data_IF_443145803716
#
_entry.id   IF_443145803716
#
_cell.length_a   1.000
_cell.length_b   1.000
_cell.length_c   1.000
_cell.angle_alpha   90.00
_cell.angle_beta   90.00
_cell.angle_gamma   90.00
#
_symmetry.space_group_name_H-M   'P 1'
#
loop_
_entity.id
_entity.type
_entity.pdbx_description
1 polymer ?
#
# COMPACT_ATOMS: atom_id res chain seq x y z
N UNK A 1 2.41 9.79 21.18
CA UNK A 1 2.51 8.84 20.35
C UNK A 1 2.49 9.46 18.63
N UNK A 2 3.29 8.86 18.13
CA UNK A 2 3.38 9.03 16.81
C UNK A 2 3.25 8.16 15.67
N UNK A 3 2.12 8.28 15.06
CA UNK A 3 1.68 7.48 13.56
C UNK A 3 2.51 8.39 12.16
N UNK A 4 4.03 7.56 11.75
CA UNK A 4 4.61 8.99 11.01
C UNK A 4 4.12 7.90 9.46
N UNK A 5 3.48 8.65 8.68
CA UNK A 5 2.86 8.37 7.25
C UNK A 5 3.74 9.14 6.11
N UNK A 6 4.41 8.66 5.85
CA UNK A 6 5.19 9.44 4.83
C UNK A 6 4.65 9.89 3.62
N UNK A 7 4.22 11.19 2.93
CA UNK A 7 3.40 11.96 2.41
C UNK A 7 3.94 11.53 0.50
N UNK A 8 2.92 10.84 -0.19
CA UNK A 8 3.17 10.42 -1.43
C UNK A 8 3.60 11.53 -2.47
N UNK A 9 4.60 12.30 -1.92
CA UNK A 9 5.33 13.48 -2.76
C UNK A 9 6.69 13.59 -3.26
N UNK A 10 7.40 14.31 -3.92
CA UNK A 10 8.68 14.04 -4.38
C UNK A 10 9.43 13.93 -3.05
N UNK A 11 9.25 15.34 -2.13
CA UNK A 11 9.68 15.65 -0.88
C UNK A 11 9.30 15.26 -0.02
N UNK A 12 9.12 13.68 0.21
CA UNK A 12 8.75 12.50 1.16
C UNK A 12 9.39 12.54 1.91
N UNK A 13 10.97 12.43 1.59
CA UNK A 13 12.17 12.01 2.54
C UNK A 13 12.23 13.53 4.18
N UNK A 14 12.04 14.63 2.65
CA UNK A 14 12.22 15.83 3.78
C UNK A 14 11.03 16.13 4.62
N UNK A 15 9.84 15.99 4.23
CA UNK A 15 8.60 16.18 5.08
C UNK A 15 8.72 15.12 5.97
N UNK A 16 8.75 14.20 5.94
CA UNK A 16 8.75 13.04 7.37
C UNK A 16 9.85 13.12 7.95
N UNK A 17 11.12 13.19 7.85
CA UNK A 17 11.90 13.54 8.26
C UNK A 17 11.55 14.74 9.46
N UNK A 18 11.73 15.93 9.25
CA UNK A 18 10.79 17.01 9.63
C UNK A 18 9.72 16.53 10.59
N UNK A 19 9.06 15.84 10.26
CA UNK A 19 8.01 15.45 11.62
C UNK A 19 8.72 14.44 12.12
N UNK A 20 9.50 14.07 12.12
CA UNK A 20 10.48 13.23 12.62
C UNK A 20 11.13 13.97 13.74
N UNK A 21 11.83 14.96 13.87
CA UNK A 21 12.26 16.03 14.57
C UNK A 21 11.65 16.15 15.12
N UNK A 22 10.21 17.06 14.76
CA UNK A 22 9.49 17.67 15.67
C UNK A 22 9.10 16.96 16.56
N UNK A 23 8.74 15.64 16.62
CA UNK A 23 8.44 14.70 17.27
C UNK A 23 9.78 14.14 18.71
N UNK A 24 10.37 14.02 18.13
CA UNK A 24 11.77 13.81 18.95
C UNK A 24 11.96 15.43 19.99
N UNK A 25 11.88 16.81 19.23
CA UNK A 25 11.95 17.76 20.31
C UNK A 25 10.45 17.72 20.98
N UNK A 26 9.66 17.50 21.02
CA UNK A 26 7.98 17.36 21.66
C UNK A 26 8.58 16.15 22.65
N UNK A 27 9.22 15.41 22.75
CA UNK A 27 9.49 14.05 23.74
C UNK A 27 8.78 12.86 23.40
N UNK A 28 8.36 12.68 21.82
CA UNK A 28 7.04 11.66 21.68
C UNK A 28 8.22 9.94 21.99
N UNK A 29 7.63 9.42 22.89
CA UNK A 29 8.04 8.16 23.59
C UNK A 29 7.21 6.60 22.79
N UNK A 30 6.28 7.03 21.97
CA UNK A 30 5.57 5.88 21.35
C UNK A 30 6.01 6.52 19.81
N UNK A 31 6.19 5.48 18.40
CA UNK A 31 6.13 6.06 17.33
C UNK A 31 6.20 4.72 16.82
N UNK A 32 5.65 4.75 15.36
CA UNK A 32 5.36 3.29 14.41
C UNK A 32 5.51 4.34 13.06
N UNK A 33 6.89 3.88 12.18
CA UNK A 33 6.96 4.24 11.00
C UNK A 33 5.84 3.63 9.81
N UNK A 34 5.02 4.00 8.87
CA UNK A 34 4.67 3.49 7.70
C UNK A 34 5.73 3.46 6.69
N UNK A 35 6.37 2.29 6.66
CA UNK A 35 7.43 2.17 5.58
C UNK A 35 6.64 1.41 4.10
N UNK A 36 7.42 1.15 3.15
CA UNK A 36 6.75 0.08 2.09
C UNK A 36 7.93 -1.12 1.54
N UNK A 37 6.72 -2.25 1.46
CA UNK A 37 7.52 -3.43 1.33
C UNK A 37 8.07 -3.70 -0.07
N UNK A 38 9.43 -3.36 0.17
CA UNK A 38 10.24 -3.53 -1.62
C UNK A 38 11.04 -2.78 -1.89
N UNK A 39 11.05 -1.70 -0.61
CA UNK A 39 11.92 -0.55 -0.80
C UNK A 39 13.47 -0.78 -0.87
N UNK A 40 13.48 -1.72 -0.34
CA UNK A 40 15.44 -2.43 -0.35
C UNK A 40 15.15 -3.53 -2.21
N UNK A 41 14.13 -3.21 -3.35
CA UNK A 41 14.10 -3.63 -4.45
C UNK A 41 14.43 -2.39 -5.41
N UNK A 42 13.89 -1.63 -4.76
CA UNK A 42 13.36 -0.75 -5.66
C UNK A 42 14.81 0.65 -6.38
N UNK A 43 15.97 0.09 -6.35
CA UNK A 43 17.11 0.73 -6.78
C UNK A 43 16.98 1.52 -8.26
N UNK A 44 16.18 1.51 -9.00
CA UNK A 44 15.45 2.10 -10.37
C UNK A 44 14.52 2.94 -10.00
N UNK A 45 13.82 3.03 -9.07
CA UNK A 45 12.59 3.76 -8.50
C UNK A 45 12.64 4.96 -7.33
N UNK A 46 13.33 6.15 -7.60
CA UNK A 46 13.92 6.98 -6.38
C UNK A 46 13.00 7.25 -5.24
N UNK A 47 11.49 7.53 -5.42
CA UNK A 47 10.27 7.62 -4.77
C UNK A 47 10.35 6.69 -3.49
N UNK A 48 10.59 5.36 -3.62
CA UNK A 48 10.68 3.91 -3.09
C UNK A 48 11.62 3.97 -2.37
N UNK A 49 12.73 3.73 -2.77
CA UNK A 49 13.78 4.03 -2.04
C UNK A 49 14.46 5.04 -1.58
N UNK A 50 13.21 6.13 -1.38
CA UNK A 50 13.52 7.21 0.08
C UNK A 50 12.72 6.49 1.32
N UNK A 51 12.17 5.52 1.05
CA UNK A 51 11.80 4.20 2.14
C UNK A 51 12.71 3.76 3.47
N UNK A 52 14.14 3.51 2.54
CA UNK A 52 14.99 3.15 3.22
C UNK A 52 15.33 4.03 3.93
N UNK A 53 15.76 5.43 3.21
CA UNK A 53 16.33 6.42 4.08
C UNK A 53 16.03 7.12 5.17
N UNK A 54 14.06 6.76 4.80
CA UNK A 54 13.39 7.17 6.66
C UNK A 54 13.94 6.26 7.30
N UNK A 55 13.77 5.14 7.16
CA UNK A 55 13.96 3.85 8.27
C UNK A 55 15.13 4.26 9.12
N UNK A 56 16.32 4.33 7.89
CA UNK A 56 17.56 4.72 9.31
C UNK A 56 17.37 5.62 9.70
N UNK A 57 16.62 7.14 8.88
CA UNK A 57 16.48 7.88 9.67
C UNK A 57 15.43 7.87 11.12
N UNK A 58 14.14 7.61 11.14
CA UNK A 58 13.62 6.78 12.31
C UNK A 58 14.55 5.68 13.10
N UNK A 59 15.20 4.61 12.61
CA UNK A 59 16.10 4.15 13.63
C UNK A 59 16.87 4.64 14.19
N UNK A 60 17.61 6.04 13.62
CA UNK A 60 18.55 6.66 14.28
C UNK A 60 18.05 7.68 15.05
N UNK A 61 16.24 7.59 15.16
CA UNK A 61 15.83 8.80 16.31
C UNK A 61 15.76 8.05 18.06
N UNK A 62 16.99 7.98 18.76
CA UNK A 62 17.37 7.81 19.88
C UNK A 62 16.35 8.16 21.13
N UNK A 63 15.78 9.53 20.70
CA UNK A 63 14.77 9.49 21.80
C UNK A 63 13.22 9.12 22.56
N UNK A 64 12.95 8.43 21.06
CA UNK A 64 11.72 7.97 20.95
C UNK A 64 12.42 6.34 21.37
N UNK A 65 11.74 5.74 22.51
CA UNK A 65 12.11 4.80 23.22
C UNK A 65 11.39 3.68 23.03
N UNK A 66 10.02 3.37 22.58
CA UNK A 66 9.38 2.91 22.04
C UNK A 66 9.02 2.71 20.24
N UNK A 67 9.52 2.18 19.51
CA UNK A 67 9.49 2.13 17.95
C UNK A 67 9.16 1.02 17.24
N UNK A 68 8.65 1.38 16.06
CA UNK A 68 8.93 -0.19 15.16
C UNK A 68 8.30 0.25 13.78
N UNK A 69 8.84 -0.23 12.82
CA UNK A 69 8.65 0.12 11.53
C UNK A 69 7.79 -1.34 10.68
N UNK A 70 6.61 -0.26 10.18
CA UNK A 70 5.76 -1.53 9.01
C UNK A 70 5.93 -1.19 7.77
N UNK A 71 6.51 -2.11 7.30
CA UNK A 71 6.90 -2.39 5.69
C UNK A 71 5.38 -2.96 5.25
N UNK A 72 4.50 -1.92 4.65
CA UNK A 72 3.01 -1.97 3.68
C UNK A 72 3.35 -2.87 2.53
N UNK A 73 2.92 -3.67 1.89
CA UNK A 73 2.71 -3.98 0.81
C UNK A 73 1.93 -3.18 -0.12
N UNK A 74 1.54 -4.09 -1.38
CA UNK A 74 0.44 -3.52 -2.04
C UNK A 74 -0.49 -3.37 -1.86
N UNK A 75 -1.73 -2.38 -1.91
CA UNK A 75 -2.92 -2.20 -0.96
C UNK A 75 -3.59 -2.57 -2.34
N UNK A 76 -4.83 -3.73 -1.79
CA UNK A 76 -6.14 -4.37 -2.58
C UNK A 76 -6.83 -2.69 -3.05
N UNK A 77 -7.00 -1.46 -2.36
CA UNK A 77 -7.78 -0.69 -2.31
C UNK A 77 -7.39 0.30 -3.69
N UNK A 78 -6.11 -0.02 -4.27
CA UNK A 78 -5.24 -0.29 -5.39
C UNK A 78 -6.03 -0.11 -6.54
N UNK A 79 -6.93 -0.87 -6.64
CA UNK A 79 -7.61 -1.28 -7.71
C UNK A 79 -8.90 -0.70 -7.84
N UNK A 80 -9.13 0.30 -6.95
CA UNK A 80 -10.36 1.27 -7.11
C UNK A 80 -10.05 2.45 -8.27
N UNK A 81 -8.60 2.46 -8.40
CA UNK A 81 -8.30 3.65 -9.38
C UNK A 81 -8.47 3.08 -10.64
N UNK A 82 -9.10 1.97 -11.11
CA UNK A 82 -9.44 1.59 -12.09
C UNK A 82 -11.12 1.24 -11.73
N UNK A 83 -11.38 1.89 -11.28
CA UNK A 83 -13.36 1.31 -10.52
C UNK A 83 -13.64 1.68 -12.01
N UNK A 84 -13.92 2.85 -12.65
CA UNK A 84 -14.72 3.31 -13.78
C UNK A 84 -14.52 1.89 -14.76
N UNK A 85 -13.28 1.39 -15.21
CA UNK A 85 -12.91 0.37 -16.04
C UNK A 85 -13.27 -1.06 -15.74
N UNK A 86 -13.50 -1.22 -14.44
CA UNK A 86 -14.18 -2.59 -13.52
C UNK A 86 -15.51 -2.45 -13.71
N UNK A 87 -16.16 -1.29 -13.94
CA UNK A 87 -17.35 -1.56 -13.24
C UNK A 87 -18.68 -0.87 -15.23
N UNK A 88 -18.33 -0.03 -15.54
CA UNK A 88 -18.36 -0.04 -16.89
C UNK A 88 -17.64 -0.87 -18.11
N UNK A 89 -16.55 -0.87 -17.87
CA UNK A 89 -15.54 -1.52 -19.01
C UNK A 89 -15.65 -3.02 -18.47
N UNK A 90 -15.84 -4.03 -17.51
CA UNK A 90 -16.02 -5.69 -17.49
C UNK A 90 -14.31 -5.46 -17.30
N UNK A 91 -13.54 -4.43 -17.28
CA UNK A 91 -11.63 -4.74 -17.08
C UNK A 91 -10.99 -4.37 -15.97
N UNK A 92 -10.28 -4.91 -15.41
CA UNK A 92 -8.78 -4.47 -15.23
C UNK A 92 -7.36 -4.53 -15.49
N UNK A 93 -7.06 -3.13 -16.09
CA UNK A 93 -5.99 -2.22 -16.94
C UNK A 93 -4.99 -2.42 -15.94
N UNK A 94 -4.44 -3.05 -15.83
CA UNK A 94 -2.68 -3.44 -15.09
C UNK A 94 -1.85 -3.47 -15.59
N UNK A 95 -0.83 -2.75 -15.68
CA UNK A 95 0.48 -3.54 -16.22
C UNK A 95 1.44 -4.38 -15.55
N UNK A 96 0.74 -5.39 -14.96
CA UNK A 96 1.55 -6.34 -13.76
C UNK A 96 2.13 -7.65 -14.58
N UNK A 97 1.77 -7.46 -15.70
CA UNK A 97 2.17 -8.95 -16.57
C UNK A 97 1.47 -10.27 -15.50
N UNK A 98 2.48 -11.55 -15.69
CA UNK A 98 2.12 -12.62 -14.81
C UNK A 98 2.77 -12.05 -13.04
N UNK A 99 3.12 -10.90 -13.12
CA UNK A 99 3.71 -10.61 -11.86
C UNK A 99 2.69 -10.74 -11.02
N UNK A 100 3.46 -11.44 -9.23
CA UNK A 100 2.30 -11.83 -8.56
C UNK A 100 2.89 -10.81 -7.10
N UNK A 101 1.71 -10.60 -6.47
CA UNK A 101 1.95 -10.13 -5.11
C UNK A 101 0.45 -10.39 -4.15
N UNK A 102 0.80 -10.18 -2.55
CA UNK A 102 0.05 -10.29 -1.50
C UNK A 102 -0.46 -9.41 -1.38
N UNK A 103 -2.10 -9.12 -1.57
CA UNK A 103 -2.82 -7.38 -1.38
C UNK A 103 -3.37 -7.30 -0.06
N UNK A 104 -2.62 -6.31 0.54
CA UNK A 104 -2.88 -6.17 1.90
C UNK A 104 -4.23 -4.88 1.90
N UNK A 105 -4.97 -4.94 2.93
CA UNK A 105 -6.20 -4.38 3.35
C UNK A 105 -6.04 -3.00 3.88
N UNK A 106 -5.70 -2.18 3.31
CA UNK A 106 -5.44 -0.50 4.01
C UNK A 106 -6.23 -0.42 5.51
N UNK A 107 -7.78 -0.88 5.29
CA UNK A 107 -8.08 -0.78 6.77
C UNK A 107 -7.64 -1.66 7.91
N UNK A 108 -7.46 -2.62 7.69
CA UNK A 108 -6.56 -3.77 8.47
C UNK A 108 -5.25 -3.28 8.80
N UNK A 109 -4.42 -2.99 7.86
CA UNK A 109 -3.19 -2.23 8.16
C UNK A 109 -3.84 -1.00 9.04
N UNK A 110 -4.18 -0.29 8.67
CA UNK A 110 -4.76 0.91 9.90
C UNK A 110 -4.93 0.75 11.70
N UNK A 111 -5.50 -0.68 11.29
CA UNK A 111 -5.88 -1.13 12.79
C UNK A 111 -4.71 -1.66 13.41
N UNK A 112 -3.50 -2.59 12.52
CA UNK A 112 -2.86 -3.33 13.09
C UNK A 112 -1.73 -2.18 13.58
N UNK A 113 -1.81 -1.04 12.67
CA UNK A 113 -0.80 0.06 13.22
C UNK A 113 -1.66 1.10 14.74
N UNK A 114 -2.85 1.27 14.10
CA UNK A 114 -3.61 1.91 16.07
C UNK A 114 -3.14 1.19 16.56
N UNK A 115 -3.24 -0.79 16.56
CA UNK A 115 -2.52 -1.57 18.11
C UNK A 115 -1.54 -1.09 18.53
N UNK A 116 -0.80 -1.28 17.55
CA UNK A 116 0.74 -1.20 17.83
C UNK A 116 1.03 0.38 18.74
N UNK A 117 0.23 1.55 18.23
CA UNK A 117 0.77 2.59 18.36
C UNK A 117 -0.19 3.07 20.10
N UNK A 118 -1.08 2.91 20.37
CA UNK A 118 -2.14 2.75 21.37
C UNK A 118 -1.41 2.31 23.05
N UNK A 119 -0.39 1.16 22.62
CA UNK A 119 -0.18 0.05 23.61
C UNK A 119 1.00 0.90 23.88
N UNK A 120 1.70 1.80 25.27
CA UNK A 120 2.00 2.51 25.53
C UNK A 120 3.03 2.13 27.12
N UNK A 121 4.16 1.18 27.62
CA UNK A 121 5.26 1.54 26.25
C UNK A 121 4.67 -0.20 25.48
N UNK A 122 4.94 0.13 24.02
CA UNK A 122 4.81 -1.00 23.06
C UNK A 122 5.34 -2.41 23.38
N UNK A 123 4.33 -3.43 22.96
CA UNK A 123 4.44 -4.54 23.38
C UNK A 123 5.96 -5.11 23.19
N UNK A 124 6.83 -5.79 23.77
CA UNK A 124 8.55 -6.58 23.32
C UNK A 124 8.55 -7.01 22.53
N UNK A 125 7.49 -7.92 21.46
CA UNK A 125 6.87 -8.75 20.24
C UNK A 125 7.13 -7.67 19.20
N UNK A 126 6.82 -6.50 19.01
CA UNK A 126 7.13 -5.17 18.03
C UNK A 126 8.16 -4.67 18.26
N UNK A 127 8.28 -4.12 19.49
CA UNK A 127 8.68 -2.92 19.78
C UNK A 127 10.67 -3.42 19.34
N UNK A 128 10.95 -2.07 18.60
CA UNK A 128 11.92 -2.42 18.08
C UNK A 128 12.28 -2.79 16.61
N UNK A 129 10.86 -3.08 16.28
CA UNK A 129 11.20 -4.51 14.73
C UNK A 129 11.26 -3.70 13.35
N UNK A 130 11.58 -4.33 12.85
CA UNK A 130 10.54 -4.34 11.57
C UNK A 130 9.67 -5.36 10.66
N UNK A 131 8.83 -5.00 11.13
CA UNK A 131 7.32 -6.00 9.66
C UNK A 131 6.87 -5.56 8.91
N UNK A 132 6.43 -6.28 7.83
CA UNK A 132 6.08 -6.88 6.93
C UNK A 132 4.67 -7.37 6.52
N UNK A 133 3.47 -6.40 6.35
CA UNK A 133 2.80 -6.55 6.38
C UNK A 133 2.09 -6.41 4.92
N UNK A 134 1.03 -7.93 4.38
CA UNK A 134 0.55 -8.31 3.11
C UNK A 134 -0.54 -8.69 3.54
N UNK A 135 -1.50 -8.87 2.03
CA UNK A 135 -2.45 -9.90 2.64
C UNK A 135 -2.16 -11.13 2.76
N UNK A 136 -3.06 -12.15 2.61
CA UNK A 136 -2.59 -13.61 3.24
C UNK A 136 -2.34 -14.64 1.90
N UNK A 137 -2.57 -14.28 0.56
CA UNK A 137 -2.42 -14.71 -0.58
C UNK A 137 -1.46 -14.17 -1.65
N UNK A 138 -0.77 -14.39 -2.01
CA UNK A 138 -0.16 -13.72 -3.40
C UNK A 138 -0.61 -14.10 -4.77
N UNK A 139 -1.07 -14.14 -5.47
CA UNK A 139 -1.91 -13.91 -6.62
C UNK A 139 -1.73 -12.70 -8.03
N UNK A 140 -1.77 -13.13 -9.05
CA UNK A 140 -1.81 -12.38 -10.26
C UNK A 140 -2.88 -11.94 -10.32
N UNK A 141 -2.34 -10.61 -11.38
CA UNK A 141 -3.85 -9.28 -11.44
C UNK A 141 -4.84 -10.03 -12.45
N UNK A 142 -4.43 -11.28 -12.99
CA UNK A 142 -5.83 -12.16 -13.54
C UNK A 142 -6.60 -12.86 -12.53
N UNK A 143 -6.07 -13.56 -11.18
CA UNK A 143 -6.44 -14.02 -9.87
C UNK A 143 -7.18 -12.99 -9.69
N UNK A 144 -6.57 -11.93 -9.54
CA UNK A 144 -7.49 -10.49 -8.71
C UNK A 144 -8.69 -10.40 -9.37
N UNK A 145 -8.80 -10.19 -11.02
CA UNK A 145 -9.90 -9.92 -11.80
C UNK A 145 -10.81 -11.06 -11.91
N UNK A 146 -10.69 -12.29 -11.44
CA UNK A 146 -11.31 -13.35 -11.02
C UNK A 146 -12.10 -13.34 -9.94
N UNK A 147 -11.51 -12.80 -8.77
CA UNK A 147 -11.76 -12.38 -7.50
C UNK A 147 -13.02 -11.46 -7.78
N UNK A 148 -12.55 -10.43 -8.12
CA UNK A 148 -13.40 -8.97 -8.71
C UNK A 148 -14.84 -9.68 -9.32
N UNK A 149 -14.99 -10.72 -10.25
CA UNK A 149 -16.16 -11.04 -11.21
C UNK A 149 -16.65 -11.61 -10.21
N UNK A 150 -16.02 -12.79 -9.42
CA UNK A 150 -16.90 -13.71 -8.40
C UNK A 150 -17.43 -12.86 -7.13
N UNK A 151 -16.72 -11.39 -6.66
CA UNK A 151 -17.74 -10.56 -5.68
C UNK A 151 -18.40 -9.64 -6.07
N UNK A 152 -18.40 -9.33 -7.52
CA UNK A 152 -19.28 -8.67 -8.19
C UNK A 152 -20.04 -8.90 -9.00
N UNK A 153 -20.47 -10.28 -8.97
CA UNK A 153 -21.07 -11.34 -9.90
C UNK A 153 -21.62 -10.44 -11.31
N UNK A 154 -20.30 -10.23 -12.08
CA UNK A 154 -19.99 -9.61 -13.27
C UNK A 154 -19.44 -10.52 -13.93
N UNK A 155 -18.55 -10.60 -14.85
CA UNK A 155 -17.52 -10.39 -15.64
C UNK A 155 -16.52 -9.56 -15.78
N UNK A 156 -15.27 -9.61 -14.92
CA UNK A 156 -14.00 -8.78 -14.85
C UNK A 156 -12.72 -9.38 -15.54
N UNK A 157 -12.24 -9.47 -16.70
CA UNK A 157 -11.12 -9.76 -17.11
C UNK A 157 -9.92 -8.74 -16.91
N UNK A 158 -8.74 -9.49 -16.93
CA UNK A 158 -6.96 -8.83 -16.84
C UNK A 158 -7.32 -8.29 -18.22
N UNK A 159 -6.71 -7.36 -18.25
CA UNK A 159 -6.12 -6.56 -19.67
C UNK A 159 -4.59 -6.11 -19.26
N UNK A 160 -3.34 -6.76 -19.34
CA UNK A 160 -2.29 -6.65 -19.52
C UNK A 160 -2.08 -5.09 -20.29
N UNK A 161 -1.91 -3.83 -19.77
CA UNK A 161 -1.61 -2.46 -20.50
C UNK A 161 0.11 -1.70 -20.43
N UNK A 162 0.42 -1.70 -21.26
CA UNK A 162 1.59 -0.95 -21.15
C UNK A 162 1.79 0.06 -20.23
N UNK A 163 2.80 0.51 -19.65
CA UNK A 163 3.12 1.28 -18.26
C UNK A 163 2.77 2.74 -18.89
N UNK A 164 2.78 3.39 -20.10
CA UNK A 164 2.32 4.12 -20.25
C UNK A 164 0.65 4.37 -20.92
N UNK A 165 0.28 3.26 -21.31
CA UNK A 165 -1.31 3.18 -21.16
C UNK A 165 -1.82 3.39 -19.89
N UNK A 166 -1.42 2.53 -18.61
CA UNK A 166 -2.00 2.86 -17.32
C UNK A 166 -1.60 4.34 -17.09
N UNK A 167 -0.16 5.03 -17.03
CA UNK A 167 -0.63 6.59 -16.77
C UNK A 167 -1.47 7.07 -17.31
N UNK A 168 -2.05 6.96 -18.69
CA UNK A 168 -2.69 7.43 -19.50
C UNK A 168 -4.25 7.54 -18.56
N UNK A 169 -4.29 6.43 -18.43
CA UNK A 169 -5.99 5.75 -17.63
C UNK A 169 -6.01 6.63 -15.59
N UNK A 170 -4.85 5.93 -15.34
CA UNK A 170 -4.47 7.07 -13.80
C UNK A 170 -4.93 8.95 -13.55
N UNK A 171 -4.00 8.81 -14.89
CA UNK A 171 -4.23 10.78 -15.39
C UNK A 171 -5.66 11.48 -15.41
N UNK A 172 -6.90 10.25 -15.67
CA UNK A 172 -8.18 10.43 -16.12
C UNK A 172 -8.90 11.13 -14.68
N UNK A 173 -8.23 10.29 -13.59
CA UNK A 173 -8.41 11.13 -11.87
C UNK A 173 -7.79 11.84 -11.80
N UNK A 174 -9.07 12.98 -11.36
CA UNK A 174 -8.71 14.43 -10.80
C UNK A 174 -8.07 13.93 -9.63
N UNK A 175 -8.47 13.14 -8.83
CA UNK A 175 -7.97 12.79 -7.37
C UNK A 175 -6.47 12.31 -7.40
N UNK A 176 -5.49 12.32 -8.43
CA UNK A 176 -4.43 11.76 -8.26
C UNK A 176 -3.15 12.53 -8.81
N UNK A 177 -2.57 13.40 -8.29
CA UNK A 177 -1.55 13.72 -8.71
C UNK A 177 0.10 12.74 -9.34
N UNK A 178 0.37 13.61 -9.98
CA UNK A 178 1.39 13.01 -10.80
C UNK A 178 2.48 11.81 -10.32
N UNK A 179 2.98 12.93 -8.64
CA UNK A 179 3.70 11.65 -8.03
C UNK A 179 3.13 10.78 -7.55
N UNK A 180 1.89 10.91 -6.96
CA UNK A 180 1.46 9.51 -6.86
C UNK A 180 1.12 8.79 -8.04
N UNK A 181 0.62 9.00 -8.85
CA UNK A 181 1.09 7.98 -10.26
C UNK A 181 1.63 7.60 -10.41
N UNK A 182 2.85 8.42 -10.39
CA UNK A 182 4.36 7.48 -10.40
C UNK A 182 5.07 6.89 -9.80
N UNK A 183 4.27 7.03 -8.60
CA UNK A 183 4.71 6.34 -7.22
C UNK A 183 4.46 4.66 -7.61
N UNK A 184 2.71 4.73 -8.09
CA UNK A 184 1.72 3.28 -8.12
C UNK A 184 2.40 2.50 -9.42
N UNK A 185 2.54 3.94 -10.20
CA UNK A 185 3.89 2.49 -11.30
C UNK A 185 4.90 2.15 -10.92
N UNK A 186 5.55 2.57 -10.22
CA UNK A 186 6.68 2.31 -9.86
C UNK A 186 7.05 0.76 -9.06
N UNK A 187 5.22 1.00 -8.51
CA UNK A 187 4.87 -0.65 -7.93
C UNK A 187 4.63 -1.62 -8.85
N UNK A 188 3.83 -0.98 -9.77
CA UNK A 188 3.87 -1.74 -10.42
C UNK A 188 4.99 -2.46 -11.43
N UNK A 189 5.81 -2.00 -11.56
CA UNK A 189 7.24 -2.31 -12.44
C UNK A 189 7.76 -3.33 -11.64
N UNK A 190 7.82 -3.49 -10.06
CA UNK A 190 8.05 -4.35 -9.24
C UNK A 190 7.30 -5.32 -8.88
N UNK A 191 6.31 -5.42 -8.93
CA UNK A 191 5.02 -6.29 -9.41
C UNK A 191 5.59 -7.30 -10.64
N UNK A 192 5.88 -6.62 -11.63
CA UNK A 192 5.65 -7.19 -13.11
C UNK A 192 6.66 -8.19 -13.32
N UNK A 193 8.32 -7.40 -12.79
CA UNK A 193 9.68 -7.92 -12.53
C UNK A 193 9.75 -9.17 -11.09
N UNK A 194 8.24 -9.09 -11.08
CA UNK A 194 8.23 -10.70 -9.40
C UNK A 194 8.82 -10.35 -8.12
N UNK A 195 9.57 -9.27 -8.48
CA UNK A 195 10.27 -8.92 -6.90
C UNK A 195 8.82 -8.59 -5.28
N UNK A 196 7.78 -8.72 -5.82
CA UNK A 196 6.95 -8.40 -5.05
C UNK A 196 5.90 -10.07 -4.74
N UNK A 197 6.52 -11.07 -5.18
CA UNK A 197 5.59 -12.00 -4.76
C UNK A 197 5.95 -12.56 -3.66
N UNK A 198 5.97 -12.57 -2.55
CA UNK A 198 6.07 -12.83 -1.22
C UNK A 198 4.37 -12.41 0.00
N UNK A 199 4.43 -13.57 1.21
CA UNK A 199 3.78 -13.15 1.36
C UNK A 199 3.94 -13.19 3.28
N UNK A 200 3.75 -12.32 3.78
CA UNK A 200 4.18 -12.40 5.72
C UNK A 200 2.99 -12.59 6.19
N UNK A 201 3.74 -13.29 7.15
CA UNK A 201 2.17 -13.44 8.57
C UNK A 201 2.97 -12.97 9.85
N UNK A 202 3.65 -11.93 9.82
CA UNK A 202 4.25 -11.04 11.11
C UNK A 202 2.70 -10.54 11.55
N UNK A 203 1.92 -9.54 10.80
CA UNK A 203 0.14 -9.28 11.44
C UNK A 203 -0.35 -10.17 12.38
N UNK A 204 -0.43 -11.66 11.94
CA UNK A 204 -1.33 -12.36 12.85
C UNK A 204 -0.16 -12.74 13.40
N UNK A 205 0.80 -13.20 13.42
CA UNK A 205 2.14 -13.51 14.85
C UNK A 205 2.52 -12.67 15.70
N UNK A 206 2.70 -11.42 15.26
CA UNK A 206 2.82 -10.07 16.18
C UNK A 206 1.38 -9.61 16.78
N UNK A 207 0.70 -9.32 16.32
CA UNK A 207 -0.33 -8.88 16.62
C UNK A 207 -1.47 -9.46 17.22
N UNK A 208 -1.64 -10.90 16.67
CA UNK A 208 -2.97 -11.84 16.19
C UNK A 208 -3.71 -11.42 15.55
N UNK A 209 -3.64 -10.56 14.55
CA UNK A 209 -4.71 -9.92 13.79
C UNK A 209 -4.76 -10.74 12.52
N UNK A 210 -5.70 -11.38 12.04
CA UNK A 210 -5.96 -12.31 10.72
C UNK A 210 -5.96 -11.11 10.09
N UNK A 211 -5.82 -11.33 8.76
CA UNK A 211 -5.97 -10.35 7.50
C UNK A 211 -7.01 -11.05 7.07
N UNK A 212 -8.30 -10.75 6.29
CA UNK A 212 -9.14 -10.98 5.09
C UNK A 212 -8.66 -11.29 4.10
N UNK A 213 -9.38 -12.44 3.62
CA UNK A 213 -9.30 -12.35 2.01
C UNK A 213 -9.77 -11.33 1.33
N UNK A 214 -9.06 -11.49 -0.09
CA UNK A 214 -9.33 -10.09 -1.08
C UNK A 214 -11.01 -10.43 -1.41
N UNK A 215 -11.59 -11.69 -1.59
CA UNK A 215 -13.25 -11.73 -1.74
C UNK A 215 -13.65 -10.59 -0.83
N UNK A 216 -13.10 -11.15 0.70
CA UNK A 216 -14.00 -10.61 1.75
C UNK A 216 -13.69 -8.69 1.83
N UNK A 217 -12.75 -8.46 1.69
CA UNK A 217 -12.34 -7.07 1.07
C UNK A 217 -12.96 -6.32 0.32
N UNK A 218 -13.18 -6.82 -1.24
CA UNK A 218 -14.34 -6.13 -2.30
C UNK A 218 -15.28 -6.41 -2.12
N UNK A 219 -15.95 -7.14 -1.10
CA UNK A 219 -17.32 -7.83 -0.87
C UNK A 219 -17.33 -6.30 -0.29
N UNK A 220 -16.89 -5.94 0.78
CA UNK A 220 -17.08 -4.81 1.61
C UNK A 220 -16.68 -3.28 1.17
N UNK A 221 -15.87 -3.11 0.07
CA UNK A 221 -15.61 -2.39 -0.49
C UNK A 221 -16.51 -1.88 -1.63
N UNK A 222 -17.45 -2.83 -2.09
CA UNK A 222 -18.32 -2.44 -3.14
C UNK A 222 -19.07 -1.57 -3.01
N UNK A 223 -19.28 -0.95 -2.21
CA UNK A 223 -19.90 0.64 -2.39
C UNK A 223 -18.78 1.62 -3.14
N UNK A 224 -18.20 1.56 -2.72
CA UNK A 224 -16.54 2.67 -3.24
C UNK A 224 -16.38 1.99 -4.37
N UNK A 225 -16.59 1.29 -5.28
CA UNK A 225 -16.17 0.99 -6.65
C UNK A 225 -17.36 1.70 -7.30
N UNK A 226 -18.66 1.58 -6.63
CA UNK A 226 -19.68 2.57 -7.78
C UNK A 226 -19.67 3.70 -7.67
N UNK A 227 -19.49 4.56 -6.28
CA UNK A 227 -19.09 5.99 -5.68
C UNK A 227 -17.74 6.16 -6.68
N UNK A 228 -16.89 5.22 -6.89
CA UNK A 228 -15.52 6.36 -7.70
C UNK A 228 -15.61 5.86 -9.14
N UNK A 229 -16.48 5.10 -9.69
CA UNK A 229 -16.62 5.06 -10.98
C UNK A 229 -17.72 6.31 -11.23
N UNK A 230 -18.69 6.62 -10.57
CA UNK A 230 -19.54 7.69 -11.01
C UNK A 230 -18.71 9.47 -11.23
N UNK A 231 -17.44 8.95 -10.13
CA UNK A 231 -16.86 10.43 -9.89
C UNK A 231 -15.62 10.57 -11.05
N UNK A 232 -15.36 9.32 -11.88
CA UNK A 232 -14.36 9.40 -12.78
C UNK A 232 -14.85 10.07 -14.00
N UNK A 233 -14.39 11.31 -14.73
CA UNK A 233 -15.03 11.63 -16.18
C UNK A 233 -15.34 10.69 -17.21
N UNK A 234 -16.17 10.43 -18.10
CA UNK A 234 -16.64 9.82 -18.81
C UNK A 234 -15.60 10.09 -20.33
N UNK A 235 -14.57 8.79 -20.51
CA UNK A 235 -13.98 9.03 -21.67
C UNK A 235 -14.68 9.68 -22.79
N UNK A 236 -13.98 10.11 -23.10
CA UNK A 236 -14.67 11.41 -24.56
C UNK A 236 -14.41 10.69 -26.40
#
# INVERSE_FOLDING_TARGET
MLALVPPTTADKFEIANQWLQAATEAGVKNAVLLSWAGCNDAANHPSLCKFCDLEKAFNNASSIDNKAIVRAGFYAQNVLTYAKQIVHDHCLPAPTGDGKWAPLDAETLGKAMMIMLVESPMRATFRGQTLTFTGTESMSAAGMAATLAKAMKTNVQFKNVTRDEAKALLKQSPAMSDAEIGALLDQYDLIQQGKMNFVSNDMEKVLDIKHPSLEEVITRDMDKFKAMAEQQPMAA
#
